data_IF_815511367038
#
_entry.id   IF_815511367038
#
_cell.length_a   1.000
_cell.length_b   1.000
_cell.length_c   1.000
_cell.angle_alpha   90.00
_cell.angle_beta   90.00
_cell.angle_gamma   90.00
#
_symmetry.space_group_name_H-M   'P 1'
#
loop_
_entity.id
_entity.type
_entity.pdbx_description
1 polymer ?
#
# COMPACT_ATOMS: atom_id res chain seq x y z
N UNK A 1 -42.56 -56.83 38.91
CA UNK A 1 -42.75 -57.69 37.54
C UNK A 1 -42.65 -56.29 36.59
N UNK A 2 -41.06 -56.23 36.54
CA UNK A 2 -40.47 -56.67 34.84
C UNK A 2 -40.56 -55.70 34.18
N UNK A 3 -40.05 -54.96 33.19
CA UNK A 3 -38.12 -54.90 32.81
C UNK A 3 -38.47 -53.28 32.23
N UNK A 4 -37.26 -52.58 32.72
CA UNK A 4 -36.78 -52.33 32.04
C UNK A 4 -36.27 -52.03 30.19
N UNK A 5 -36.38 -50.91 29.37
CA UNK A 5 -35.57 -50.52 28.45
C UNK A 5 -35.45 -49.13 28.20
N UNK A 6 -34.10 -48.53 29.25
CA UNK A 6 -32.92 -48.47 28.38
C UNK A 6 -33.21 -48.12 26.69
N UNK A 7 -33.21 -46.93 26.24
CA UNK A 7 -32.77 -46.29 25.00
C UNK A 7 -32.13 -44.92 25.41
N UNK A 8 -30.66 -45.71 25.47
CA UNK A 8 -30.31 -44.28 25.30
C UNK A 8 -30.15 -43.52 24.33
N UNK A 9 -30.67 -42.02 24.46
CA UNK A 9 -30.94 -41.05 23.32
C UNK A 9 -29.31 -40.74 22.69
N UNK A 10 -28.52 -40.47 21.58
CA UNK A 10 -27.33 -40.86 21.22
C UNK A 10 -27.01 -39.29 21.69
N UNK A 11 -26.17 -39.14 22.88
CA UNK A 11 -25.36 -38.03 22.72
C UNK A 11 -24.99 -37.19 21.20
N UNK A 12 -25.53 -36.09 21.40
CA UNK A 12 -25.25 -35.56 19.98
C UNK A 12 -23.87 -34.61 20.94
N UNK A 13 -22.74 -35.11 20.41
CA UNK A 13 -21.65 -34.94 19.90
C UNK A 13 -21.65 -33.20 19.65
N UNK A 14 -22.21 -32.25 20.69
CA UNK A 14 -21.85 -31.08 20.00
C UNK A 14 -19.74 -31.36 19.84
N UNK A 15 -20.11 -31.26 18.38
CA UNK A 15 -18.67 -31.04 18.13
C UNK A 15 -18.25 -29.76 18.23
N UNK A 16 -17.18 -29.46 19.55
CA UNK A 16 -16.83 -28.38 19.53
C UNK A 16 -16.12 -28.15 18.18
N UNK A 17 -16.58 -27.76 17.36
CA UNK A 17 -15.90 -26.96 16.45
C UNK A 17 -14.90 -25.88 16.97
N UNK A 18 -14.06 -26.18 17.44
CA UNK A 18 -12.73 -25.29 17.69
C UNK A 18 -12.97 -24.39 16.30
N UNK A 19 -13.23 -22.99 16.59
CA UNK A 19 -13.32 -22.10 16.04
C UNK A 19 -11.19 -22.34 16.15
N UNK A 20 -10.83 -22.49 15.06
CA UNK A 20 -9.19 -22.24 15.14
C UNK A 20 -9.27 -21.05 14.74
N UNK A 21 -8.66 -19.76 15.64
CA UNK A 21 -8.66 -18.54 15.14
C UNK A 21 -7.60 -18.76 14.11
N UNK A 22 -7.98 -18.36 12.90
CA UNK A 22 -6.33 -18.06 11.83
C UNK A 22 -5.24 -17.74 12.55
N UNK A 23 -4.39 -18.10 13.12
CA UNK A 23 -3.34 -18.49 13.28
C UNK A 23 -2.37 -17.95 12.21
N UNK A 24 -2.29 -16.58 12.88
CA UNK A 24 -1.71 -16.23 11.23
C UNK A 24 -2.28 -14.99 10.89
N UNK A 25 -2.73 -13.87 11.27
CA UNK A 25 -3.54 -12.73 10.27
C UNK A 25 -2.15 -11.55 10.83
N UNK A 26 -1.30 -11.89 10.80
CA UNK A 26 -0.59 -10.58 10.73
C UNK A 26 0.99 -10.74 9.34
N UNK A 27 1.63 -9.83 9.24
CA UNK A 27 2.17 -9.91 8.48
C UNK A 27 3.48 -11.07 8.55
N UNK A 28 3.64 -11.68 7.74
CA UNK A 28 4.85 -13.24 7.69
C UNK A 28 6.17 -12.39 7.99
N UNK A 29 6.74 -12.89 9.62
CA UNK A 29 7.77 -12.91 10.21
C UNK A 29 8.89 -12.81 9.44
N UNK A 30 9.15 -11.73 9.04
CA UNK A 30 10.01 -11.19 8.40
C UNK A 30 11.05 -10.58 9.33
N UNK A 31 12.38 -11.23 9.71
CA UNK A 31 13.26 -10.68 10.32
C UNK A 31 13.63 -9.39 10.78
N UNK A 32 14.04 -8.93 12.06
CA UNK A 32 14.26 -7.80 12.14
C UNK A 32 14.73 -7.29 11.37
N UNK A 33 14.76 -5.74 10.85
CA UNK A 33 16.12 -5.18 9.81
C UNK A 33 15.50 -5.17 7.98
N UNK A 34 14.28 -4.92 7.84
CA UNK A 34 13.64 -5.15 6.62
C UNK A 34 13.36 -3.41 6.49
N UNK A 35 13.64 -2.37 5.59
CA UNK A 35 13.24 -1.30 5.32
C UNK A 35 12.47 -1.51 4.85
N UNK A 36 10.83 -1.48 5.83
CA UNK A 36 9.45 -1.75 4.87
C UNK A 36 9.20 -0.97 3.70
N UNK A 37 9.97 -0.05 3.58
CA UNK A 37 9.72 0.87 2.28
C UNK A 37 9.77 0.26 1.31
N UNK A 38 10.83 -1.04 1.07
CA UNK A 38 10.84 -1.79 0.01
C UNK A 38 10.43 -2.85 -0.46
N UNK A 39 8.89 -2.94 0.61
CA UNK A 39 8.09 -4.03 0.48
C UNK A 39 6.85 -3.02 -0.56
N UNK A 40 6.69 -2.09 0.12
CA UNK A 40 5.59 -1.21 -0.92
C UNK A 40 5.91 -0.91 -2.28
N UNK A 41 6.96 -0.45 -2.42
CA UNK A 41 7.71 0.37 -3.51
C UNK A 41 8.60 -0.19 -4.00
N UNK A 42 8.80 -1.21 -4.47
CA UNK A 42 9.70 -2.37 -5.69
C UNK A 42 9.97 -1.33 -6.18
N UNK A 43 11.32 -1.34 -6.86
CA UNK A 43 12.46 -0.88 -7.57
C UNK A 43 11.61 -1.08 -9.05
N UNK A 44 11.38 -2.13 -9.49
CA UNK A 44 10.71 -1.81 -11.12
C UNK A 44 9.53 -1.43 -10.98
N UNK A 45 8.45 -1.01 -9.83
CA UNK A 45 7.80 -0.11 -10.44
C UNK A 45 8.03 1.10 -10.25
N UNK A 46 9.06 1.28 -9.48
CA UNK A 46 9.58 2.89 -9.64
C UNK A 46 9.69 3.20 -11.10
N UNK A 47 11.00 1.85 -11.64
CA UNK A 47 11.35 2.69 -12.84
C UNK A 47 10.80 2.46 -14.09
N UNK A 48 9.26 2.14 -13.89
CA UNK A 48 7.93 1.67 -15.19
C UNK A 48 7.73 3.22 -14.62
N UNK A 49 7.20 3.73 -13.52
CA UNK A 49 6.70 4.90 -13.45
C UNK A 49 7.69 6.43 -14.10
N UNK A 50 8.61 5.83 -13.79
CA UNK A 50 9.80 7.08 -13.76
C UNK A 50 9.51 7.26 -15.79
N UNK A 51 10.23 6.09 -16.03
CA UNK A 51 9.74 5.80 -17.68
C UNK A 51 8.50 6.46 -18.34
N UNK A 52 7.60 5.99 -17.50
CA UNK A 52 5.91 6.29 -18.16
C UNK A 52 5.74 8.03 -18.07
N UNK A 53 6.04 8.42 -16.53
CA UNK A 53 5.68 9.61 -16.84
C UNK A 53 6.93 10.63 -17.49
N UNK A 54 7.78 10.53 -17.89
CA UNK A 54 9.25 10.80 -18.72
C UNK A 54 8.78 10.70 -20.20
N UNK A 55 8.04 9.54 -20.64
CA UNK A 55 7.46 8.99 -22.02
C UNK A 55 6.04 10.66 -21.80
N UNK A 56 5.64 10.85 -21.45
CA UNK A 56 4.10 10.92 -21.22
C UNK A 56 4.15 12.51 -21.30
N UNK A 57 5.20 12.79 -20.00
CA UNK A 57 6.12 14.63 -20.36
C UNK A 57 6.81 14.82 -21.45
N UNK A 58 7.41 14.08 -22.75
CA UNK A 58 7.60 14.55 -23.60
C UNK A 58 6.68 14.50 -25.11
N UNK A 59 5.42 13.36 -24.68
CA UNK A 59 4.63 14.09 -25.56
C UNK A 59 3.63 15.20 -25.55
N UNK A 60 3.65 15.38 -24.09
CA UNK A 60 2.90 16.36 -23.56
C UNK A 60 3.48 17.72 -24.72
N UNK A 61 4.88 17.89 -24.10
CA UNK A 61 5.88 18.99 -24.45
C UNK A 61 5.82 19.08 -25.92
N UNK A 62 5.64 17.81 -26.83
CA UNK A 62 5.38 17.85 -28.50
C UNK A 62 4.14 18.75 -28.86
N UNK A 63 3.27 18.57 -28.05
CA UNK A 63 1.88 19.03 -28.46
C UNK A 63 1.63 20.53 -28.13
N UNK A 64 2.53 20.98 -26.88
CA UNK A 64 2.15 21.94 -26.19
C UNK A 64 3.76 23.21 -26.01
N UNK A 65 3.45 24.19 -26.77
CA UNK A 65 4.61 25.35 -26.80
C UNK A 65 4.36 26.49 -25.73
N UNK A 66 4.92 25.83 -24.47
CA UNK A 66 4.96 27.15 -23.45
C UNK A 66 6.32 27.39 -22.87
N UNK A 67 6.83 28.57 -22.52
CA UNK A 67 8.02 28.83 -22.14
C UNK A 67 8.51 28.14 -20.89
N UNK A 68 7.35 28.04 -19.95
CA UNK A 68 7.60 27.35 -18.71
C UNK A 68 8.05 25.24 -18.64
N UNK A 69 7.07 25.31 -19.72
CA UNK A 69 7.39 23.90 -20.64
C UNK A 69 9.20 23.18 -21.18
N UNK A 70 9.73 24.30 -21.26
CA UNK A 70 11.31 24.37 -21.63
C UNK A 70 12.30 24.14 -20.36
N UNK A 71 11.80 24.28 -19.76
CA UNK A 71 12.56 24.01 -18.28
C UNK A 71 12.31 22.29 -17.74
N UNK A 72 11.41 21.67 -18.48
CA UNK A 72 11.15 20.18 -17.89
C UNK A 72 12.39 19.84 -18.23
N UNK A 73 12.77 18.70 -17.08
CA UNK A 73 14.00 17.13 -16.91
C UNK A 73 12.97 16.47 -16.87
N UNK A 74 13.70 15.26 -17.20
CA UNK A 74 13.57 13.98 -17.25
C UNK A 74 13.85 13.55 -15.78
N UNK A 75 12.75 12.71 -14.98
CA UNK A 75 12.48 12.27 -13.43
C UNK A 75 13.58 11.30 -13.55
N UNK A 76 14.15 11.29 -12.20
CA UNK A 76 14.88 9.86 -12.16
C UNK A 76 14.30 9.12 -10.60
N UNK A 77 14.83 8.17 -10.45
CA UNK A 77 14.16 7.01 -9.56
C UNK A 77 14.07 7.72 -7.95
N UNK A 78 15.38 8.58 -7.60
CA UNK A 78 15.61 9.54 -6.28
C UNK A 78 14.09 10.81 -5.96
N UNK A 79 13.99 11.47 -7.28
CA UNK A 79 13.08 12.56 -7.29
C UNK A 79 12.02 11.89 -7.28
N UNK A 80 11.28 11.02 -7.87
CA UNK A 80 10.01 10.31 -7.55
C UNK A 80 9.75 9.69 -6.33
N UNK A 81 11.14 9.20 -5.51
CA UNK A 81 11.01 9.32 -4.05
C UNK A 81 11.08 9.88 -3.31
N UNK A 82 11.12 10.79 -3.70
CA UNK A 82 11.21 11.85 -2.58
C UNK A 82 9.88 12.69 -2.67
N UNK A 83 8.88 12.81 -4.55
CA UNK A 83 7.72 12.85 -4.59
C UNK A 83 6.93 12.11 -3.37
N UNK A 84 7.04 10.81 -3.59
CA UNK A 84 6.10 10.16 -2.68
C UNK A 84 6.11 10.29 -1.45
N UNK A 85 7.55 10.60 -0.84
CA UNK A 85 8.06 11.35 0.50
C UNK A 85 7.26 12.34 1.02
N UNK A 86 7.20 13.79 -0.09
CA UNK A 86 6.66 14.88 0.16
C UNK A 86 5.00 14.33 0.01
N UNK A 87 4.08 13.53 -0.59
CA UNK A 87 2.89 13.05 -0.15
C UNK A 87 2.36 12.33 0.51
N UNK A 88 3.18 11.63 1.16
CA UNK A 88 3.18 10.87 2.85
C UNK A 88 2.92 12.11 3.91
N UNK A 89 4.22 12.97 3.77
CA UNK A 89 4.11 13.73 4.63
C UNK A 89 3.18 14.77 5.07
N UNK A 90 2.58 15.42 3.63
CA UNK A 90 1.14 15.98 3.23
C UNK A 90 -0.02 15.27 4.14
N UNK A 91 -0.36 14.10 4.10
CA UNK A 91 -1.15 13.45 4.70
C UNK A 91 -1.18 13.41 6.32
N UNK A 92 0.31 13.48 6.47
CA UNK A 92 0.43 13.46 8.13
C UNK A 92 -0.08 14.77 8.34
N UNK A 93 0.55 16.11 8.23
CA UNK A 93 0.34 17.15 8.25
C UNK A 93 -0.57 18.03 7.63
N UNK A 94 -2.02 18.02 8.21
CA UNK A 94 -3.22 18.39 7.98
C UNK A 94 -3.03 20.43 7.78
N UNK A 95 -3.34 20.38 6.21
CA UNK A 95 -3.57 21.75 6.10
C UNK A 95 -4.48 22.07 4.85
N UNK A 96 -5.22 23.38 5.49
CA UNK A 96 -6.41 23.49 4.91
C UNK A 96 -6.26 23.82 3.73
N UNK A 97 -5.65 24.18 3.14
CA UNK A 97 -5.13 24.31 1.24
C UNK A 97 -4.39 23.39 0.81
N UNK A 98 -3.81 22.77 -0.33
CA UNK A 98 -2.69 22.28 -1.36
C UNK A 98 -2.09 23.02 -1.09
N UNK A 99 -2.25 24.37 -1.52
CA UNK A 99 -1.14 25.49 -1.93
C UNK A 99 -0.11 25.97 -1.05
N UNK A 100 -0.84 25.31 0.57
CA UNK A 100 0.20 25.60 1.96
C UNK A 100 1.08 25.12 2.69
N UNK A 101 1.19 23.81 1.66
CA UNK A 101 2.42 22.62 1.55
C UNK A 101 3.35 23.67 0.78
N UNK A 102 3.27 24.01 0.05
CA UNK A 102 4.55 24.73 -0.85
C UNK A 102 4.28 26.33 -1.18
N UNK A 103 3.85 26.91 -0.24
CA UNK A 103 4.10 28.49 0.22
C UNK A 103 5.62 28.77 1.58
N UNK A 104 6.42 29.21 0.50
CA UNK A 104 7.62 29.55 1.77
C UNK A 104 7.84 31.05 2.40
N UNK A 105 6.07 31.74 2.44
CA UNK A 105 5.62 32.75 3.50
C UNK A 105 4.88 31.39 4.54
#
# INVERSE_FOLDING_TARGET
>A
MEKAQDEARPEDSAASNSLEATKDSGPAATADNVDTNDYFFDWEIIDLIVEKTNWCAIQFLRTHHASHLKTWREIGRKELMTFFALIILQDVIEKPNVKLYWSTR
#
